data_IF_724149550159
#
_entry.id   IF_724149550159
#
_cell.length_a   1.000
_cell.length_b   1.000
_cell.length_c   1.000
_cell.angle_alpha   90.00
_cell.angle_beta   90.00
_cell.angle_gamma   90.00
#
_symmetry.space_group_name_H-M   'P 1'
#
loop_
_entity.id
_entity.type
_entity.pdbx_description
1 polymer ?
#
# COMPACT_ATOMS: atom_id res chain seq x y z
N UNK A 1 12.41 2.76 36.28
CA UNK A 1 10.63 3.02 36.09
C UNK A 1 10.42 1.95 35.58
N UNK A 2 8.90 1.77 36.44
CA UNK A 2 7.99 0.57 36.17
C UNK A 2 7.62 0.62 34.75
N UNK A 3 7.46 -0.36 33.57
CA UNK A 3 7.16 -0.23 32.62
C UNK A 3 5.81 -0.18 31.71
N UNK A 4 5.68 1.11 30.87
CA UNK A 4 4.27 1.33 30.52
C UNK A 4 3.29 0.26 29.98
N UNK A 5 2.37 -0.16 30.33
CA UNK A 5 1.59 -0.50 30.05
C UNK A 5 0.80 0.48 28.84
N UNK A 6 0.53 -0.36 27.75
CA UNK A 6 -0.58 -0.18 26.64
C UNK A 6 -1.93 -0.24 26.29
N UNK A 7 -2.13 0.58 25.84
CA UNK A 7 -3.66 -0.22 25.22
C UNK A 7 -3.65 -0.57 23.76
N UNK A 8 -4.39 -1.40 23.02
CA UNK A 8 -4.75 -2.05 22.06
C UNK A 8 -4.67 -0.55 20.94
N UNK A 9 -5.13 0.55 20.82
CA UNK A 9 -4.84 1.51 20.13
C UNK A 9 -3.89 1.50 20.38
N UNK A 10 -2.66 2.37 21.85
CA UNK A 10 -1.57 2.99 21.56
C UNK A 10 -0.53 1.79 21.21
N UNK A 11 -0.33 0.80 21.08
CA UNK A 11 0.57 -0.23 20.19
C UNK A 11 0.51 -0.32 19.33
N UNK A 12 -0.86 0.13 18.67
CA UNK A 12 -0.63 0.50 17.10
C UNK A 12 -0.58 1.45 16.19
N UNK A 13 -0.69 2.40 17.52
CA UNK A 13 -0.42 4.30 17.33
C UNK A 13 1.15 4.71 17.17
N UNK A 14 2.04 3.82 18.05
CA UNK A 14 3.27 4.11 18.82
C UNK A 14 4.18 3.47 16.99
N UNK A 15 5.45 4.27 16.96
CA UNK A 15 6.36 3.68 16.18
C UNK A 15 7.13 2.40 16.49
N UNK A 16 7.74 1.96 15.56
CA UNK A 16 9.02 1.14 16.81
C UNK A 16 10.09 1.51 16.35
N UNK A 17 11.28 1.05 17.88
CA UNK A 17 11.99 1.07 18.18
C UNK A 17 13.11 1.26 17.18
N UNK A 18 14.09 2.47 16.95
CA UNK A 18 15.59 2.07 16.10
C UNK A 18 16.07 0.82 16.26
N UNK A 19 16.76 0.48 15.28
CA UNK A 19 17.48 -0.73 15.54
C UNK A 19 18.95 -0.28 16.18
N UNK A 20 19.49 -0.87 17.04
CA UNK A 20 20.61 -1.37 17.31
C UNK A 20 21.67 -1.54 16.86
N UNK A 21 22.14 -1.30 15.60
CA UNK A 21 23.79 -1.31 14.75
C UNK A 21 24.52 -1.09 15.20
N UNK A 22 26.10 -1.81 14.73
CA UNK A 22 26.81 -1.61 15.10
C UNK A 22 27.72 -1.40 13.27
N UNK A 23 28.29 0.14 13.00
CA UNK A 23 29.40 -0.54 11.53
C UNK A 23 29.92 -1.01 11.25
N UNK A 24 30.64 -1.97 12.22
CA UNK A 24 31.79 -2.45 11.63
C UNK A 24 31.41 -4.12 12.03
N UNK A 25 30.57 -4.36 13.23
CA UNK A 25 30.38 -5.69 13.05
C UNK A 25 28.93 -5.72 12.47
N UNK A 26 28.48 -5.30 11.37
CA UNK A 26 27.44 -6.11 10.80
C UNK A 26 27.85 -6.62 9.24
N UNK A 27 26.67 -7.49 8.69
CA UNK A 27 27.17 -8.11 7.28
C UNK A 27 27.56 -6.98 5.88
N UNK A 28 28.52 -7.32 5.20
CA UNK A 28 29.04 -6.01 4.51
C UNK A 28 28.44 -6.92 3.28
N UNK A 29 27.93 -7.79 2.80
CA UNK A 29 27.05 -7.88 1.29
C UNK A 29 26.06 -8.01 1.42
N UNK A 30 25.07 -7.66 -0.12
CA UNK A 30 24.34 -7.78 0.04
C UNK A 30 23.00 -8.99 -0.17
N UNK A 31 22.04 -9.28 0.18
CA UNK A 31 21.88 -10.54 -0.22
C UNK A 31 20.56 -11.26 -1.19
N UNK A 32 20.05 -10.13 -2.33
CA UNK A 32 19.50 -9.91 -3.46
C UNK A 32 19.82 -11.10 -4.22
N UNK A 33 18.63 -11.85 -4.55
CA UNK A 33 18.65 -12.77 -5.46
C UNK A 33 18.98 -12.61 -7.14
N UNK A 34 19.37 -12.81 -8.18
CA UNK A 34 19.50 -12.97 -9.69
C UNK A 34 18.04 -13.34 -10.03
N UNK A 35 17.05 -12.52 -9.77
CA UNK A 35 15.63 -12.93 -10.05
C UNK A 35 15.06 -11.47 -10.43
N UNK A 36 14.44 -11.28 -11.44
CA UNK A 36 13.77 -9.97 -11.30
C UNK A 36 12.64 -9.89 -11.47
N UNK A 37 11.76 -9.00 -11.00
CA UNK A 37 9.70 -8.97 -11.70
C UNK A 37 9.86 -8.50 -13.14
N UNK A 38 8.92 -8.97 -13.60
CA UNK A 38 9.04 -9.04 -15.24
C UNK A 38 7.63 -8.39 -15.47
N UNK A 39 6.31 -8.64 -14.99
CA UNK A 39 5.12 -8.00 -15.38
C UNK A 39 4.56 -6.47 -14.92
N UNK A 40 3.50 -6.42 -15.08
CA UNK A 40 3.86 -4.93 -14.73
C UNK A 40 3.46 -4.42 -13.07
N UNK A 41 3.81 -3.33 -12.74
CA UNK A 41 3.65 -2.59 -11.44
C UNK A 41 2.52 -1.25 -11.57
N UNK A 42 1.57 -1.17 -10.29
CA UNK A 42 0.99 -0.32 -10.41
C UNK A 42 0.97 0.07 -8.71
N UNK A 43 0.54 1.80 -8.19
CA UNK A 43 0.72 2.31 -6.86
C UNK A 43 -0.15 1.56 -6.14
N UNK A 44 -0.45 1.24 -4.70
CA UNK A 44 -1.27 0.88 -3.76
C UNK A 44 -1.66 2.00 -2.76
N UNK A 45 -2.74 3.06 -2.68
CA UNK A 45 -2.65 3.63 -1.52
C UNK A 45 -2.98 2.67 -0.44
N UNK A 46 -1.91 2.08 0.58
CA UNK A 46 -2.53 1.37 1.96
C UNK A 46 -2.57 2.21 3.28
N UNK A 47 -1.63 3.53 2.67
CA UNK A 47 -2.08 4.26 4.01
C UNK A 47 -3.35 4.80 4.06
N UNK A 48 -4.29 5.50 3.88
CA UNK A 48 -5.82 6.04 3.94
C UNK A 48 -6.52 5.01 4.04
N UNK A 49 -6.69 3.98 3.95
CA UNK A 49 -7.08 2.79 4.02
C UNK A 49 -6.74 2.14 5.14
N UNK A 50 -5.48 2.08 6.08
CA UNK A 50 -5.33 1.59 6.51
C UNK A 50 -5.67 2.38 8.13
N UNK A 51 -5.51 4.00 7.93
CA UNK A 51 -5.94 4.84 9.26
C UNK A 51 -7.77 4.85 8.99
N UNK A 52 -8.26 4.71 8.00
CA UNK A 52 -9.84 4.56 8.12
C UNK A 52 -9.92 2.71 9.11
N UNK A 53 -9.43 2.21 8.78
CA UNK A 53 -10.02 0.85 9.53
C UNK A 53 -9.15 0.52 10.75
N UNK A 54 -8.56 1.70 11.12
CA UNK A 54 -7.82 1.87 12.50
C UNK A 54 -8.86 2.65 13.20
N UNK A 55 -9.26 3.50 12.89
CA UNK A 55 -10.48 4.35 13.25
C UNK A 55 -11.58 3.99 13.15
N UNK A 56 -11.96 2.90 12.67
CA UNK A 56 -13.47 2.19 12.72
C UNK A 56 -13.50 1.28 13.55
N UNK A 57 -12.33 0.60 14.19
CA UNK A 57 -11.96 0.02 15.49
C UNK A 57 -12.71 0.31 16.81
N UNK A 58 -14.04 0.11 17.52
CA UNK A 58 -14.21 0.25 18.71
C UNK A 58 -13.12 -0.40 19.90
N UNK A 59 -11.96 0.36 19.94
CA UNK A 59 -10.80 0.06 20.97
C UNK A 59 -11.32 -0.37 21.99
N UNK A 60 -11.11 -1.90 22.59
CA UNK A 60 -11.05 -1.47 24.26
C UNK A 60 -9.78 -2.07 24.83
N UNK A 61 -9.60 -1.40 25.90
CA UNK A 61 -8.48 -1.34 26.76
C UNK A 61 -8.04 -2.45 27.18
N UNK A 62 -8.92 -3.23 27.09
CA UNK A 62 -8.41 -4.93 27.83
C UNK A 62 -7.16 -5.18 27.19
N UNK A 63 -6.84 -5.42 26.17
CA UNK A 63 -5.60 -5.29 25.51
C UNK A 63 -4.25 -4.23 26.27
N UNK A 64 -3.68 -5.44 27.00
CA UNK A 64 -1.84 -4.65 27.50
C UNK A 64 -0.94 -5.34 27.36
N UNK A 65 -0.04 -4.05 26.33
CA UNK A 65 1.58 -4.48 26.27
C UNK A 65 2.42 -3.32 26.74
N UNK A 66 3.51 -3.75 26.30
CA UNK A 66 4.79 -3.24 27.37
C UNK A 66 5.60 -2.18 25.95
N UNK A 67 5.88 -1.19 26.46
CA UNK A 67 5.73 0.09 25.38
C UNK A 67 8.03 -0.50 25.80
N UNK A 68 8.20 -0.67 24.90
CA UNK A 68 9.81 -0.93 24.23
C UNK A 68 10.72 0.25 23.93
N UNK A 69 11.00 0.96 24.79
CA UNK A 69 11.52 2.75 24.85
C UNK A 69 12.43 2.74 23.68
N UNK A 70 13.94 1.86 23.63
CA UNK A 70 14.59 1.43 23.40
C UNK A 70 14.87 0.33 23.37
N UNK A 71 15.68 -0.07 21.72
CA UNK A 71 16.30 -1.48 21.54
C UNK A 71 17.49 -1.68 22.65
N UNK A 72 17.43 -3.25 23.16
CA UNK A 72 18.48 -3.71 23.55
C UNK A 72 19.37 -4.51 22.57
N UNK A 73 19.10 -5.26 22.11
CA UNK A 73 19.76 -6.41 21.62
C UNK A 73 20.52 -6.12 19.99
N UNK A 74 21.84 -5.83 19.88
CA UNK A 74 22.57 -5.53 18.87
C UNK A 74 22.11 -6.22 17.17
N UNK A 75 22.39 -5.76 16.28
CA UNK A 75 21.82 -6.04 15.11
C UNK A 75 22.69 -6.03 13.91
N UNK A 76 23.25 -7.37 13.61
CA UNK A 76 24.14 -7.31 12.53
C UNK A 76 24.17 -7.99 11.15
N UNK A 77 22.90 -9.03 10.59
CA UNK A 77 22.72 -9.80 10.11
C UNK A 77 20.99 -9.63 9.78
N UNK A 78 20.89 -10.79 8.78
CA UNK A 78 19.20 -10.85 8.84
C UNK A 78 18.44 -11.34 9.64
N UNK A 79 19.11 -12.45 10.28
CA UNK A 79 18.46 -13.68 11.01
C UNK A 79 18.11 -12.65 12.42
N UNK A 80 19.12 -11.52 12.81
CA UNK A 80 19.01 -10.42 13.64
C UNK A 80 17.92 -9.39 13.26
N UNK A 81 17.90 -9.09 12.18
CA UNK A 81 16.46 -8.18 11.84
C UNK A 81 15.39 -8.79 11.83
N UNK A 82 15.20 -9.75 11.36
CA UNK A 82 13.68 -10.65 11.53
C UNK A 82 13.46 -11.11 12.75
N UNK A 83 14.22 -11.73 13.56
CA UNK A 83 13.93 -11.43 15.10
C UNK A 83 13.44 -10.15 15.71
N UNK A 84 13.99 -9.20 15.65
CA UNK A 84 13.39 -7.81 15.94
C UNK A 84 12.29 -7.37 15.28
N UNK A 85 12.35 -7.49 14.14
CA UNK A 85 10.83 -7.29 13.39
C UNK A 85 9.82 -8.01 14.19
N UNK A 86 9.88 -9.59 14.22
CA UNK A 86 8.71 -10.44 14.26
C UNK A 86 8.96 -10.12 16.12
N UNK A 87 9.92 -9.46 17.18
CA UNK A 87 9.31 -9.25 18.59
C UNK A 87 8.66 -7.66 18.59
N UNK A 88 9.55 -6.58 17.98
CA UNK A 88 9.02 -5.33 17.98
C UNK A 88 7.54 -5.26 17.82
N UNK A 89 7.11 -5.33 16.50
CA UNK A 89 6.02 -5.63 15.54
C UNK A 89 5.43 -6.07 15.56
N UNK A 90 5.57 -8.13 15.10
CA UNK A 90 4.38 -8.83 14.75
C UNK A 90 3.79 -9.89 15.98
N UNK A 91 4.42 -9.56 16.81
CA UNK A 91 4.31 -10.55 18.46
C UNK A 91 3.04 -9.12 18.81
N UNK A 92 3.71 -7.91 18.86
CA UNK A 92 2.64 -6.74 19.84
C UNK A 92 1.45 -7.06 18.88
N UNK A 93 1.56 -6.92 18.08
CA UNK A 93 0.71 -6.39 16.61
C UNK A 93 -0.15 -7.91 17.26
N UNK A 94 -0.30 -9.61 17.28
CA UNK A 94 -0.94 -10.02 17.30
C UNK A 94 -1.92 -10.41 18.37
N UNK A 95 -2.07 -9.28 19.37
CA UNK A 95 -2.96 -8.93 20.41
C UNK A 95 -3.74 -8.48 19.92
N UNK A 96 -3.67 -8.01 18.89
CA UNK A 96 -4.86 -6.88 17.58
C UNK A 96 -5.54 -7.59 17.04
N UNK A 97 -4.81 -8.81 16.28
CA UNK A 97 -5.00 -9.25 15.36
C UNK A 97 -6.42 -10.08 15.97
N UNK A 98 -6.34 -10.64 16.91
CA UNK A 98 -7.08 -11.93 17.80
C UNK A 98 -8.33 -11.13 18.37
N UNK A 99 -8.24 -9.66 18.25
CA UNK A 99 -9.53 -9.29 18.95
C UNK A 99 -10.02 -8.49 18.06
N UNK A 100 -9.45 -8.06 16.82
CA UNK A 100 -10.26 -6.88 15.43
C UNK A 100 -10.08 -7.43 14.53
N UNK A 101 -8.89 -8.37 14.25
CA UNK A 101 -9.46 -9.03 12.63
C UNK A 101 -9.51 -10.79 12.52
N UNK A 102 -8.96 -11.01 13.54
CA UNK A 102 -9.45 -13.01 13.34
C UNK A 102 -8.62 -13.64 14.74
N UNK A 103 -9.46 -14.13 15.62
CA UNK A 103 -8.90 -14.95 16.70
C UNK A 103 -8.01 -16.19 16.53
N UNK A 104 -7.53 -16.84 15.08
CA UNK A 104 -7.00 -17.44 14.84
C UNK A 104 -5.52 -17.09 13.85
N UNK A 105 -5.55 -15.80 13.73
CA UNK A 105 -4.53 -15.05 12.97
C UNK A 105 -2.96 -14.92 13.79
N UNK A 106 -1.83 -15.49 13.56
CA UNK A 106 -0.91 -14.85 14.19
C UNK A 106 0.19 -15.33 13.03
N UNK A 107 1.64 -14.34 13.39
CA UNK A 107 3.02 -14.39 12.45
C UNK A 107 3.74 -15.76 13.12
N UNK A 108 4.58 -15.85 12.26
CA UNK A 108 5.52 -16.81 12.21
C UNK A 108 6.17 -17.44 11.15
N UNK A 109 7.30 -18.57 11.40
CA UNK A 109 7.67 -19.22 10.43
C UNK A 109 7.03 -19.34 9.52
N UNK A 110 7.52 -19.48 7.94
CA UNK A 110 7.55 -20.04 6.57
C UNK A 110 6.42 -21.82 6.80
N UNK A 111 7.61 -22.12 7.34
CA UNK A 111 7.14 -23.83 7.58
C UNK A 111 6.70 -24.29 8.91
N UNK A 112 5.90 -23.03 9.12
CA UNK A 112 4.25 -23.48 10.29
C UNK A 112 3.34 -23.44 9.25
N UNK A 113 3.53 -22.95 7.83
CA UNK A 113 2.08 -23.20 6.99
C UNK A 113 2.21 -25.34 6.66
N UNK A 114 0.45 -24.74 6.14
CA UNK A 114 0.12 -26.20 5.75
C UNK A 114 0.36 -26.40 4.57
N UNK A 115 1.02 -27.89 4.12
CA UNK A 115 1.66 -28.00 2.73
C UNK A 115 2.31 -26.93 2.66
N UNK A 116 3.01 -26.71 3.06
CA UNK A 116 4.81 -25.77 2.65
C UNK A 116 5.16 -26.08 1.48
N UNK A 117 5.26 -25.54 0.17
CA UNK A 117 5.99 -25.38 -1.25
C UNK A 117 7.72 -25.51 -0.61
N UNK A 118 7.83 -26.47 -1.68
CA UNK A 118 9.43 -26.12 -1.43
C UNK A 118 10.04 -25.75 -2.49
N UNK A 119 10.88 -24.39 -1.54
CA UNK A 119 11.36 -23.11 -2.16
C UNK A 119 13.38 -23.79 -1.85
N UNK A 120 14.05 -23.18 -2.28
CA UNK A 120 15.21 -23.20 -1.96
C UNK A 120 15.85 -22.10 -0.93
N UNK A 121 14.91 -21.08 -1.32
CA UNK A 121 14.78 -20.08 -0.08
C UNK A 121 13.50 -20.00 0.22
N UNK A 122 13.14 -19.80 2.00
CA UNK A 122 11.57 -19.84 2.08
C UNK A 122 11.48 -18.16 1.88
N UNK A 123 10.14 -17.51 2.10
CA UNK A 123 9.68 -16.89 2.93
C UNK A 123 10.37 -16.41 4.75
N UNK A 124 11.14 -15.32 4.99
CA UNK A 124 11.16 -15.40 6.24
C UNK A 124 10.34 -15.50 7.40
N UNK A 125 9.29 -14.90 6.80
CA UNK A 125 7.86 -14.22 7.83
C UNK A 125 7.02 -14.57 7.28
N UNK A 126 5.44 -15.17 8.18
CA UNK A 126 4.88 -15.71 7.06
C UNK A 126 3.38 -15.15 8.62
N UNK A 127 2.35 -14.97 7.73
CA UNK A 127 1.19 -14.70 8.38
C UNK A 127 0.36 -15.76 8.07
N UNK A 128 -0.54 -16.55 8.99
CA UNK A 128 -1.16 -18.02 8.67
C UNK A 128 -2.44 -17.62 10.17
N UNK A 129 -3.23 -18.80 9.39
CA UNK A 129 -4.34 -19.20 10.26
C UNK A 129 -4.05 -19.98 11.73
N UNK A 130 -4.71 -20.06 12.53
CA UNK A 130 -4.75 -21.49 13.85
C UNK A 130 -4.49 -23.28 12.86
N UNK A 131 -5.49 -22.83 11.52
CA UNK A 131 -5.53 -23.85 10.75
C UNK A 131 -4.66 -24.53 9.63
N UNK A 132 -3.15 -23.18 10.23
CA UNK A 132 -2.12 -23.68 9.51
C UNK A 132 -1.96 -23.23 8.08
N UNK A 133 -3.38 -22.18 7.49
CA UNK A 133 -3.86 -22.11 6.42
C UNK A 133 -2.88 -20.66 6.16
N UNK A 134 -1.76 -20.60 5.07
CA UNK A 134 -1.25 -19.11 4.81
C UNK A 134 -1.89 -18.48 4.07
N UNK A 135 -1.84 -16.77 4.99
CA UNK A 135 -2.48 -15.97 4.51
C UNK A 135 -1.50 -14.84 3.60
N UNK A 136 -0.08 -14.58 4.55
CA UNK A 136 0.77 -13.54 3.68
C UNK A 136 1.80 -13.80 3.96
N UNK A 137 2.49 -13.68 3.09
CA UNK A 137 4.21 -13.45 3.08
C UNK A 137 5.25 -12.38 3.27
N UNK A 138 6.20 -12.98 3.86
CA UNK A 138 7.35 -11.50 3.66
C UNK A 138 8.47 -11.88 3.59
N UNK A 139 9.21 -10.83 3.06
CA UNK A 139 10.74 -10.97 2.99
C UNK A 139 11.28 -9.87 4.07
N UNK A 140 12.44 -10.67 4.24
CA UNK A 140 13.36 -9.14 5.26
C UNK A 140 15.12 -9.22 4.45
N UNK A 141 15.46 -7.81 5.11
CA UNK A 141 16.46 -7.39 4.46
C UNK A 141 17.17 -6.85 5.54
N UNK A 142 18.79 -6.60 5.09
CA UNK A 142 19.16 -5.98 5.93
C UNK A 142 19.53 -4.10 5.70
N UNK A 143 18.81 -3.04 6.44
CA UNK A 143 18.56 -1.70 5.77
C UNK A 143 20.14 -0.61 5.58
N UNK A 144 20.92 -1.63 6.60
CA UNK A 144 22.55 -0.67 5.76
C UNK A 144 23.13 -2.00 4.40
N UNK A 145 22.86 -2.48 3.77
CA UNK A 145 22.61 -2.80 2.48
C UNK A 145 21.64 -2.99 1.18
N UNK A 146 20.14 -2.22 1.97
CA UNK A 146 19.03 -2.37 1.19
C UNK A 146 18.30 -0.68 1.37
N UNK A 147 18.16 0.16 0.52
CA UNK A 147 17.15 1.21 0.94
C UNK A 147 16.47 1.35 -0.18
N UNK A 148 15.15 1.08 -0.08
CA UNK A 148 13.69 0.56 -0.77
C UNK A 148 13.78 2.19 -1.60
N UNK A 149 14.18 3.20 -1.07
CA UNK A 149 13.55 4.75 -1.54
C UNK A 149 14.17 5.17 -2.59
N UNK A 150 15.75 4.42 -1.99
CA UNK A 150 16.48 4.59 -3.33
C UNK A 150 16.51 3.68 -4.49
N UNK A 151 16.52 2.25 -4.28
CA UNK A 151 15.87 1.16 -4.82
C UNK A 151 14.77 1.59 -6.34
N UNK A 152 13.51 2.20 -5.48
CA UNK A 152 12.42 2.83 -6.54
C UNK A 152 12.67 3.89 -7.42
N UNK A 153 14.06 4.40 -7.33
CA UNK A 153 14.15 4.99 -8.56
C UNK A 153 15.29 4.54 -9.72
N UNK A 154 15.24 3.42 -9.50
CA UNK A 154 16.15 2.88 -10.65
C UNK A 154 15.33 1.29 -11.09
N UNK A 155 14.24 1.36 -11.90
CA UNK A 155 13.25 0.25 -12.04
C UNK A 155 13.72 -1.06 -12.27
N UNK A 156 15.13 -0.87 -12.84
CA UNK A 156 15.80 -2.15 -13.10
C UNK A 156 17.01 -2.97 -11.55
N UNK A 157 16.80 -2.00 -10.84
CA UNK A 157 16.97 -2.92 -9.47
C UNK A 157 15.64 -2.79 -8.40
N UNK A 158 14.63 -2.15 -8.57
CA UNK A 158 13.71 -2.24 -7.56
C UNK A 158 13.05 -3.59 -8.03
N UNK A 159 12.91 -3.93 -9.44
CA UNK A 159 12.45 -4.97 -10.01
C UNK A 159 13.60 -6.17 -9.50
N UNK A 160 14.58 -6.49 -9.37
CA UNK A 160 15.41 -7.39 -8.63
C UNK A 160 15.33 -7.26 -7.07
N UNK A 161 15.08 -6.16 -6.88
CA UNK A 161 14.57 -6.38 -5.24
C UNK A 161 13.41 -7.20 -4.96
N UNK A 162 12.20 -6.85 -5.29
CA UNK A 162 11.23 -7.40 -5.23
C UNK A 162 11.14 -8.67 -6.25
N UNK A 163 11.89 -8.68 -6.71
CA UNK A 163 11.58 -10.72 -7.68
C UNK A 163 11.51 -11.64 -6.96
N UNK A 164 12.22 -11.43 -5.42
CA UNK A 164 11.84 -12.90 -4.30
C UNK A 164 10.82 -13.09 -3.83
N UNK A 165 9.88 -11.48 -3.54
CA UNK A 165 8.55 -11.71 -2.69
C UNK A 165 7.52 -11.68 -4.07
N UNK A 166 8.16 -11.40 -4.81
CA UNK A 166 6.93 -11.51 -6.01
C UNK A 166 6.70 -12.64 -6.72
N UNK A 167 7.91 -13.82 -6.20
CA UNK A 167 7.52 -15.07 -6.47
C UNK A 167 7.21 -15.92 -5.39
N UNK A 168 7.76 -15.78 -4.19
CA UNK A 168 6.53 -16.11 -3.10
C UNK A 168 5.31 -16.20 -3.04
N UNK A 169 4.80 -14.84 -3.45
CA UNK A 169 3.31 -14.47 -3.36
C UNK A 169 2.86 -15.27 -4.58
N UNK A 170 2.78 -15.56 -5.70
CA UNK A 170 3.19 -16.39 -6.97
C UNK A 170 2.74 -17.74 -6.87
N UNK A 171 3.89 -18.42 -6.54
CA UNK A 171 3.61 -20.00 -6.12
C UNK A 171 3.07 -20.44 -4.86
N UNK A 172 2.99 -19.54 -3.96
CA UNK A 172 1.87 -19.68 -3.01
C UNK A 172 0.62 -19.52 -3.15
N UNK A 173 0.29 -18.82 -3.74
CA UNK A 173 -0.64 -18.42 -4.89
C UNK A 173 -1.54 -17.28 -3.75
N UNK A 174 -0.59 -16.41 -2.99
CA UNK A 174 -1.33 -15.16 -2.14
C UNK A 174 -1.35 -14.33 -2.42
N UNK A 175 -2.82 -13.60 -2.28
CA UNK A 175 -2.81 -11.82 -2.52
C UNK A 175 -1.72 -11.26 -2.42
N UNK A 176 -1.81 -10.93 -0.41
CA UNK A 176 -1.02 -10.58 -0.12
C UNK A 176 0.51 -10.68 0.32
N UNK A 177 1.36 -9.60 0.55
CA UNK A 177 2.34 -9.83 0.52
C UNK A 177 3.65 -8.59 0.80
N UNK A 178 4.36 -8.66 2.02
CA UNK A 178 4.93 -7.50 2.08
C UNK A 178 6.95 -7.78 1.85
N UNK A 179 7.47 -6.60 1.76
CA UNK A 179 9.29 -6.79 2.35
C UNK A 179 9.45 -5.56 3.06
N UNK A 180 10.35 -5.85 4.06
CA UNK A 180 10.93 -5.06 5.06
C UNK A 180 12.33 -4.96 5.31
N UNK A 181 13.47 -3.72 5.49
CA UNK A 181 14.49 -3.78 6.16
C UNK A 181 14.35 -3.49 7.39
N UNK A 182 13.28 -3.95 8.24
CA UNK A 182 12.75 -3.11 9.26
C UNK A 182 12.55 -1.94 9.33
N UNK A 183 13.65 -1.16 8.93
CA UNK A 183 13.68 0.63 8.61
C UNK A 183 12.21 1.28 8.03
N UNK A 184 12.50 0.39 6.27
CA UNK A 184 11.32 0.69 5.36
C UNK A 184 10.78 -0.75 5.13
N UNK A 185 9.47 -0.04 5.06
CA UNK A 185 8.37 -1.47 4.57
C UNK A 185 7.95 -1.08 3.61
N UNK A 186 7.52 -1.84 2.79
CA UNK A 186 6.98 -1.65 1.32
C UNK A 186 5.91 -2.98 1.51
N UNK A 187 4.49 -2.85 1.05
CA UNK A 187 3.42 -3.77 1.26
C UNK A 187 3.20 -3.86 -0.84
N UNK A 188 2.46 -5.46 -0.34
CA UNK A 188 1.90 -5.69 -2.15
C UNK A 188 0.61 -6.80 -2.11
N UNK A 189 0.17 -6.31 -3.87
CA UNK A 189 -1.08 -7.51 -3.56
C UNK A 189 -1.09 -7.47 -5.03
N UNK A 190 -1.45 -8.99 -5.26
CA UNK A 190 -1.90 -9.35 -6.59
C UNK A 190 -3.31 -9.16 -7.27
N UNK A 191 -3.16 -8.92 -8.45
CA UNK A 191 -4.88 -8.23 -8.93
C UNK A 191 -4.71 -8.67 -10.53
N UNK A 192 -5.30 -8.80 -10.97
CA UNK A 192 -6.08 -9.14 -12.33
C UNK A 192 -5.75 -7.56 -12.57
N UNK A 193 -5.04 -7.16 -14.18
CA UNK A 193 -5.37 -6.11 -14.56
C UNK A 193 -6.42 -5.93 -15.21
N UNK A 194 -7.03 -4.85 -15.15
CA UNK A 194 -8.58 -4.32 -15.27
C UNK A 194 -8.56 -4.45 -16.57
N UNK A 195 -7.75 -3.99 -17.74
CA UNK A 195 -8.33 -3.45 -18.75
C UNK A 195 -7.54 -4.67 -19.86
N UNK A 196 -6.70 -5.99 -19.29
CA UNK A 196 -6.80 -6.82 -20.16
C UNK A 196 -6.24 -8.32 -19.41
N UNK A 197 -7.40 -9.32 -19.90
CA UNK A 197 -7.73 -10.57 -19.16
C UNK A 197 -6.44 -11.07 -19.54
N UNK A 198 -6.67 -12.18 -18.39
CA UNK A 198 -5.55 -13.22 -18.30
C UNK A 198 -4.08 -12.19 -17.99
N UNK A 199 -3.76 -11.02 -18.00
CA UNK A 199 -3.13 -10.30 -17.26
C UNK A 199 -2.81 -9.58 -15.59
N UNK A 200 -1.64 -10.05 -15.03
CA UNK A 200 -2.15 -9.62 -13.81
C UNK A 200 -0.64 -8.56 -12.97
N UNK A 201 -1.33 -8.19 -12.19
CA UNK A 201 -0.29 -6.84 -11.72
C UNK A 201 0.02 -6.93 -10.36
N UNK A 202 1.53 -6.67 -10.00
CA UNK A 202 1.65 -6.21 -8.88
C UNK A 202 2.01 -4.73 -8.40
N UNK A 203 0.65 -4.76 -7.39
CA UNK A 203 0.14 -3.54 -6.71
C UNK A 203 1.32 -3.03 -5.68
N UNK A 204 2.16 -2.05 -5.24
CA UNK A 204 3.35 -1.79 -4.37
C UNK A 204 2.98 -0.60 -3.58
N UNK A 205 2.60 -0.34 -2.40
CA UNK A 205 2.36 0.64 -1.24
C UNK A 205 3.89 1.73 -1.60
N UNK A 206 3.88 2.80 -1.54
CA UNK A 206 4.50 3.82 -0.40
C UNK A 206 5.69 2.81 0.85
N UNK A 207 6.87 3.42 0.64
CA UNK A 207 7.44 3.39 1.74
C UNK A 207 7.00 3.92 2.86
N UNK A 208 6.97 3.01 4.13
CA UNK A 208 5.94 3.19 5.50
C UNK A 208 7.39 2.70 6.41
N UNK A 209 7.70 3.80 7.29
CA UNK A 209 9.70 3.59 8.20
C UNK A 209 8.77 3.34 9.71
N UNK A 210 9.29 2.71 10.19
CA UNK A 210 9.29 1.72 10.89
C UNK A 210 8.89 2.85 12.23
N UNK A 211 9.51 4.54 12.20
CA UNK A 211 9.46 5.17 13.23
C UNK A 211 8.23 6.21 12.90
N UNK A 212 7.50 5.98 11.56
CA UNK A 212 6.53 6.64 11.33
C UNK A 212 5.20 6.81 11.90
N UNK A 213 5.13 7.86 12.89
CA UNK A 213 4.03 8.27 13.97
C UNK A 213 2.50 8.48 13.10
N UNK A 214 1.54 8.12 14.26
CA UNK A 214 0.34 8.76 14.11
C UNK A 214 0.52 10.38 14.20
N UNK A 215 0.04 10.47 13.27
CA UNK A 215 -0.51 12.44 12.84
C UNK A 215 -1.95 12.17 12.73
N UNK A 216 -3.04 12.99 12.73
CA UNK A 216 -4.45 13.15 12.81
C UNK A 216 -4.46 13.79 11.25
N UNK A 217 -5.27 13.64 10.08
CA UNK A 217 -5.58 13.99 9.11
C UNK A 217 -6.49 14.97 9.46
N UNK A 218 -6.92 16.06 9.14
CA UNK A 218 -7.91 17.38 8.88
C UNK A 218 -9.20 16.58 8.99
N UNK A 219 -10.22 17.07 8.79
CA UNK A 219 -11.70 16.81 8.68
C UNK A 219 -11.88 17.13 7.01
N UNK A 220 -11.57 17.85 6.62
CA UNK A 220 -11.39 18.55 5.58
C UNK A 220 -10.44 17.83 4.09
N UNK A 221 -9.39 17.06 4.53
CA UNK A 221 -9.00 15.60 3.79
C UNK A 221 -8.82 14.23 3.78
N UNK A 222 -10.00 13.72 4.77
CA UNK A 222 -10.01 12.61 4.70
C UNK A 222 -10.02 11.66 3.42
N UNK A 223 -10.95 12.42 2.42
CA UNK A 223 -11.16 12.19 1.24
C UNK A 223 -9.46 11.49 0.26
N UNK A 224 -8.80 12.49 0.75
CA UNK A 224 -7.70 12.32 -0.61
C UNK A 224 -6.38 11.81 0.12
N UNK A 225 -5.96 10.55 -0.66
CA UNK A 225 -5.25 10.35 0.26
C UNK A 225 -3.82 10.30 0.23
N UNK A 226 -3.32 11.62 -0.01
CA UNK A 226 -1.99 11.99 -0.50
C UNK A 226 -1.66 12.80 1.20
N UNK A 227 -2.31 13.05 2.15
CA UNK A 227 -2.61 14.33 3.27
C UNK A 227 -2.24 12.61 4.03
N UNK A 228 -2.47 11.63 4.10
CA UNK A 228 -2.26 10.48 4.84
C UNK A 228 -0.72 9.81 5.20
N UNK A 229 0.21 10.57 4.44
CA UNK A 229 1.73 10.26 4.08
C UNK A 229 2.06 10.26 4.82
N UNK A 230 3.03 8.85 5.68
CA UNK A 230 4.05 9.05 6.72
C UNK A 230 3.13 9.62 7.75
N UNK A 231 1.90 9.87 8.08
CA UNK A 231 0.87 9.97 9.27
C UNK A 231 0.53 8.76 9.94
N UNK A 232 0.90 7.45 9.00
CA UNK A 232 -0.26 6.62 9.42
C UNK A 232 1.11 5.15 9.87
N UNK A 233 1.18 4.65 11.00
CA UNK A 233 2.19 3.58 11.30
C UNK A 233 2.24 2.15 10.15
N UNK A 234 3.53 1.80 10.98
CA UNK A 234 3.59 0.52 10.00
C UNK A 234 2.50 -0.78 10.91
N UNK A 235 2.15 -0.40 12.10
CA UNK A 235 1.40 -1.57 12.69
C UNK A 235 -0.29 -1.44 11.87
N UNK A 236 -0.48 -0.13 11.89
CA UNK A 236 -1.49 0.53 11.36
C UNK A 236 -1.80 -0.47 10.10
N UNK A 237 -0.73 -0.50 8.96
CA UNK A 237 -0.45 -0.93 7.32
C UNK A 237 -0.67 -2.35 8.01
N UNK A 238 -0.03 -2.94 8.76
CA UNK A 238 -0.11 -4.30 8.93
C UNK A 238 -1.09 -4.66 9.42
N UNK A 239 -2.20 -4.19 10.00
CA UNK A 239 -3.01 -4.49 10.83
C UNK A 239 -4.59 -4.90 9.64
N UNK A 240 -3.98 -3.40 9.27
CA UNK A 240 -5.39 -3.43 7.74
C UNK A 240 -4.90 -4.62 7.11
N UNK A 241 -3.26 -5.49 6.63
CA UNK A 241 -3.12 -5.78 5.64
C UNK A 241 -3.92 -7.56 6.34
N UNK A 242 -3.41 -7.26 7.53
CA UNK A 242 -4.10 -8.89 8.01
C UNK A 242 -5.35 -8.85 7.75
N UNK A 243 -5.91 -7.41 7.90
CA UNK A 243 -7.92 -7.87 7.41
C UNK A 243 -8.08 -8.11 5.91
N UNK A 244 -7.23 -7.59 5.23
CA UNK A 244 -7.42 -7.88 3.87
C UNK A 244 -7.03 -9.13 3.84
N UNK A 245 -6.21 -9.91 4.42
CA UNK A 245 -5.70 -11.30 4.15
C UNK A 245 -6.70 -12.31 4.90
N UNK A 246 -7.54 -11.70 6.20
CA UNK A 246 -8.62 -12.74 6.28
C UNK A 246 -9.56 -12.74 5.56
N UNK A 247 -10.25 -11.36 4.81
CA UNK A 247 -10.74 -11.08 3.99
C UNK A 247 -10.93 -12.13 2.46
N UNK A 248 -9.65 -11.65 2.14
CA UNK A 248 -9.50 -12.39 0.71
C UNK A 248 -7.48 -12.78 0.83
N UNK A 249 -7.50 -13.92 0.96
CA UNK A 249 -6.05 -14.89 0.83
C UNK A 249 -5.31 -14.93 -0.33
N UNK A 250 -6.23 -14.83 -1.57
CA UNK A 250 -5.93 -16.23 -2.67
C UNK A 250 -5.98 -15.07 -4.10
N UNK A 251 -4.58 -15.67 -4.80
CA UNK A 251 -4.35 -14.74 -5.96
C UNK A 251 -4.92 -15.67 -6.96
N UNK A 252 -5.39 -15.81 -7.98
CA UNK A 252 -5.65 -16.89 -9.00
C UNK A 252 -4.62 -16.33 -10.22
N UNK A 253 -3.58 -16.07 -9.93
CA UNK A 253 -2.33 -15.61 -11.21
C UNK A 253 -2.44 -16.16 -12.32
N UNK A 254 -2.93 -16.22 -13.53
CA UNK A 254 -2.83 -16.84 -14.18
C UNK A 254 -1.61 -16.93 -15.22
N UNK A 255 -0.54 -15.75 -15.25
CA UNK A 255 0.13 -15.66 -16.01
C UNK A 255 1.44 -17.01 -15.85
N UNK A 256 2.15 -17.35 -17.32
CA UNK A 256 3.08 -18.32 -16.73
C UNK A 256 4.17 -17.54 -15.80
N UNK A 257 5.41 -18.97 -14.71
CA UNK A 257 6.23 -18.18 -13.61
C UNK A 257 6.67 -17.15 -14.29
N UNK A 258 7.06 -17.68 -15.79
CA UNK A 258 8.98 -16.77 -16.05
C UNK A 258 8.63 -15.26 -16.81
N UNK A 259 7.42 -15.29 -16.85
CA UNK A 259 6.30 -13.60 -17.11
C UNK A 259 6.20 -12.76 -15.91
N UNK A 260 6.00 -13.53 -14.68
CA UNK A 260 5.87 -12.81 -13.79
C UNK A 260 7.17 -12.57 -12.63
N UNK A 261 8.32 -13.90 -12.95
CA UNK A 261 9.13 -13.49 -12.61
C UNK A 261 10.62 -14.07 -13.36
N UNK A 262 11.56 -13.59 -13.74
CA UNK A 262 12.85 -14.49 -14.61
C UNK A 262 14.30 -14.05 -13.89
N UNK A 263 15.30 -14.63 -14.78
CA UNK A 263 16.45 -14.45 -14.03
C UNK A 263 17.15 -13.54 -14.99
N UNK A 264 16.63 -12.69 -15.66
CA UNK A 264 16.88 -12.14 -17.25
C UNK A 264 15.73 -10.62 -17.07
N UNK A 265 17.05 -9.67 -17.11
CA UNK A 265 16.49 -8.33 -16.72
C UNK A 265 16.26 -7.90 -18.24
N UNK A 266 16.41 -8.28 -19.21
CA UNK A 266 16.01 -7.83 -20.72
C UNK A 266 14.51 -8.21 -20.79
N UNK A 267 13.74 -8.70 -19.95
CA UNK A 267 12.51 -9.47 -20.04
C UNK A 267 11.98 -8.56 -19.18
N UNK A 268 12.42 -7.14 -18.74
CA UNK A 268 11.17 -6.02 -17.82
C UNK A 268 10.29 -5.64 -18.89
N UNK A 269 8.96 -5.61 -19.06
CA UNK A 269 7.69 -4.96 -19.36
C UNK A 269 7.58 -3.62 -18.57
N UNK A 270 7.96 -2.44 -18.56
CA UNK A 270 7.94 -1.11 -18.02
C UNK A 270 7.13 0.03 -18.81
N UNK A 271 6.31 -0.82 -19.76
CA UNK A 271 6.12 0.57 -20.76
C UNK A 271 4.55 0.99 -20.05
N UNK A 272 4.13 -0.07 -19.87
CA UNK A 272 2.64 -0.11 -19.01
C UNK A 272 2.24 0.05 -17.28
N UNK A 273 3.49 0.77 -16.96
CA UNK A 273 3.87 0.05 -15.69
C UNK A 273 2.75 2.01 -15.04
N UNK A 274 2.68 2.30 -13.55
CA UNK A 274 2.16 3.44 -13.16
C UNK A 274 0.79 3.69 -13.37
N UNK A 275 0.34 3.56 -14.92
CA UNK A 275 -1.35 4.00 -15.52
C UNK A 275 -2.29 2.98 -15.10
N UNK A 276 -2.29 2.18 -14.21
CA UNK A 276 -3.31 0.99 -14.00
C UNK A 276 -4.29 1.32 -13.28
N UNK A 277 -5.56 1.82 -13.42
CA UNK A 277 -6.75 2.65 -12.58
C UNK A 277 -7.24 1.54 -12.07
N UNK A 278 -7.55 1.34 -10.78
CA UNK A 278 -8.34 -0.07 -11.02
C UNK A 278 -9.84 0.94 -9.72
N UNK A 279 -10.96 0.19 -10.41
CA UNK A 279 -12.19 0.47 -9.45
C UNK A 279 -12.62 -0.31 -8.96
N UNK A 280 -12.86 0.59 -7.67
CA UNK A 280 -12.78 0.26 -6.52
C UNK A 280 -13.82 -1.33 -5.95
N UNK A 281 -13.85 -2.42 -5.95
CA UNK A 281 -14.56 -3.51 -6.31
C UNK A 281 -16.01 -3.47 -4.79
N UNK A 282 -17.04 -2.83 -4.97
CA UNK A 282 -17.90 -2.41 -4.06
C UNK A 282 -18.76 -3.99 -3.56
N UNK A 283 -18.55 -4.04 -2.24
CA UNK A 283 -18.78 -5.72 -2.00
C UNK A 283 -20.75 -5.50 -1.84
N UNK A 284 -20.89 -6.88 -2.99
CA UNK A 284 -22.04 -7.06 -3.14
C UNK A 284 -22.31 -8.69 -2.92
N UNK A 285 -22.81 -8.57 -1.93
CA UNK A 285 -23.21 -10.16 -1.13
C UNK A 285 -24.43 -10.30 -1.19
N UNK A 286 -25.45 -10.57 -1.55
CA UNK A 286 -26.42 -11.39 -1.34
C UNK A 286 -27.04 -12.37 -2.68
N UNK A 287 -26.91 -13.84 -1.34
CA UNK A 287 -27.18 -15.19 -1.74
C UNK A 287 -28.91 -14.76 -1.79
N UNK A 288 -29.82 -15.16 -3.27
CA UNK A 288 -31.51 -15.49 -3.46
C UNK A 288 -31.81 -16.17 -4.01
N UNK A 289 -31.88 -17.69 -3.10
CA UNK A 289 -32.52 -18.84 -3.34
C UNK A 289 -33.82 -19.14 -3.36
N UNK A 290 -34.59 -19.22 -4.39
CA UNK A 290 -36.01 -20.15 -4.30
C UNK A 290 -37.42 -19.47 -3.74
N UNK A 291 -38.20 -19.75 -4.55
CA UNK A 291 -38.58 -20.92 -5.57
C UNK A 291 -40.12 -20.47 -6.23
N UNK A 292 -40.34 -21.44 -6.87
CA UNK A 292 -41.89 -20.88 -7.82
C UNK A 292 -43.07 -21.22 -7.29
N UNK A 293 -44.11 -20.78 -7.20
CA UNK A 293 -45.19 -20.97 -7.68
C UNK A 293 -46.61 -19.95 -7.94
N UNK A 294 -46.94 -20.36 -8.95
CA UNK A 294 -48.75 -20.12 -9.48
C UNK A 294 -49.67 -19.02 -9.38
N UNK A 295 -50.74 -18.78 -9.73
CA UNK A 295 -51.45 -17.88 -10.56
C UNK A 295 -52.61 -17.37 -9.13
N UNK A 296 -53.09 -16.13 -9.45
CA UNK A 296 -54.50 -15.42 -9.90
C UNK A 296 -54.81 -14.14 -9.72
N UNK A 297 -54.85 -13.51 -10.56
CA UNK A 297 -55.68 -12.77 -11.37
C UNK A 297 -56.62 -11.95 -10.69
N UNK A 298 -57.32 -10.92 -11.08
CA UNK A 298 -58.09 -10.08 -10.47
C UNK A 298 -57.95 -8.95 -9.49
N UNK A 299 -58.11 -7.64 -9.73
CA UNK A 299 -59.12 -6.51 -9.47
C UNK A 299 -60.33 -6.29 -8.87
N UNK A 300 -60.61 -5.45 -8.51
CA UNK A 300 -60.80 -4.28 -8.87
C UNK A 300 -61.52 -2.93 -8.24
N UNK A 301 -61.20 -1.67 -8.76
CA UNK A 301 -61.68 -0.59 -8.23
C UNK A 301 -62.10 -0.13 -6.62
N UNK A 302 -61.69 1.03 -6.21
CA UNK A 302 -62.35 1.90 -5.91
C UNK A 302 -63.44 1.80 -4.52
N UNK A 303 -63.31 2.97 -3.17
CA UNK A 303 -63.70 4.55 -3.33
C UNK A 303 -63.10 5.47 -2.55
N UNK A 304 -62.06 6.43 -2.76
CA UNK A 304 -61.79 8.12 -1.91
C UNK A 304 -62.15 7.97 -0.08
N UNK A 305 -61.48 8.88 0.50
CA UNK A 305 -61.37 10.35 0.90
C UNK A 305 -61.94 9.93 2.73
N UNK A 306 -61.50 11.01 3.44
CA UNK A 306 -60.39 12.10 3.63
C UNK A 306 -59.67 11.65 4.74
N UNK A 307 -58.75 12.45 5.72
CA UNK A 307 -59.06 14.02 6.09
C UNK A 307 -58.14 14.72 7.06
N UNK A 308 -56.91 15.26 5.89
CA UNK A 308 -56.47 16.88 6.25
C UNK A 308 -55.76 17.09 7.99
N UNK A 309 -54.26 16.69 7.78
CA UNK A 309 -53.51 18.11 8.20
C UNK A 309 -52.13 17.67 8.09
N UNK A 310 -50.80 18.14 7.40
CA UNK A 310 -50.07 19.10 8.04
C UNK A 310 -49.82 18.72 9.25
N UNK A 311 -47.89 18.42 9.11
CA UNK A 311 -46.82 18.75 8.03
C UNK A 311 -45.62 17.70 8.65
N UNK A 312 -45.06 18.03 7.91
CA UNK A 312 -44.07 18.73 6.32
C UNK A 312 -42.43 18.06 5.68
N UNK A 313 -42.74 17.94 4.84
CA UNK A 313 -41.08 18.36 3.89
C UNK A 313 -39.80 18.30 4.47
N UNK A 314 -38.85 17.19 3.90
CA UNK A 314 -38.53 17.49 2.64
C UNK A 314 -38.57 15.76 2.39
N UNK A 315 -39.00 15.82 0.52
CA UNK A 315 -38.52 14.33 -0.17
C UNK A 315 -36.65 14.11 -0.17
N UNK A 316 -36.16 13.66 -0.76
CA UNK A 316 -36.47 12.22 -1.39
C UNK A 316 -36.80 12.01 -2.98
N UNK A 317 -36.30 12.92 -3.58
CA UNK A 317 -36.17 12.55 -4.86
C UNK A 317 -35.77 13.43 -6.35
N UNK A 318 -33.92 13.65 -6.19
CA UNK A 318 -33.74 13.37 -7.72
C UNK A 318 -31.93 12.57 -7.46
N UNK A 319 -32.41 11.55 -8.00
CA UNK A 319 -30.73 10.35 -7.88
C UNK A 319 -30.72 9.74 -9.17
N UNK A 320 -30.76 10.75 -10.13
CA UNK A 320 -30.62 9.99 -11.70
C UNK A 320 -30.11 11.24 -13.20
N UNK A 321 -29.89 12.58 -12.21
CA UNK A 321 -28.51 12.66 -13.19
C UNK A 321 -27.40 13.41 -12.56
N UNK A 322 -26.35 13.19 -12.30
CA UNK A 322 -25.51 13.46 -12.38
C UNK A 322 -23.80 12.55 -12.94
N UNK A 323 -24.15 11.86 -13.86
CA UNK A 323 -23.14 10.71 -14.49
C UNK A 323 -22.15 11.47 -15.56
N UNK A 324 -20.94 12.60 -14.91
CA UNK A 324 -20.28 12.57 -15.42
C UNK A 324 -19.13 13.93 -14.41
N UNK A 325 -18.08 13.78 -14.78
CA UNK A 325 -16.65 14.61 -14.40
C UNK A 325 -16.54 14.14 -13.02
N UNK A 326 -16.33 13.42 -12.79
CA UNK A 326 -15.43 12.84 -11.84
C UNK A 326 -13.88 12.92 -12.18
N UNK A 327 -12.89 13.92 -12.00
CA UNK A 327 -11.74 13.80 -12.40
C UNK A 327 -10.36 12.46 -12.05
N UNK A 328 -10.12 11.70 -12.58
CA UNK A 328 -9.38 10.66 -12.31
C UNK A 328 -7.93 11.29 -12.36
N UNK A 329 -7.58 11.76 -11.91
CA UNK A 329 -5.97 12.49 -11.35
C UNK A 329 -5.45 12.21 -10.12
N UNK A 330 -5.75 11.48 -9.24
CA UNK A 330 -5.01 11.26 -8.16
C UNK A 330 -3.84 10.18 -8.66
N UNK A 331 -2.98 10.64 -9.46
CA UNK A 331 -1.90 9.67 -9.92
C UNK A 331 -0.66 10.78 -9.35
N UNK A 332 0.28 9.78 -8.60
CA UNK A 332 1.54 10.65 -7.81
C UNK A 332 2.45 10.51 -8.63
N UNK A 333 2.78 11.65 -9.29
CA UNK A 333 3.67 12.12 -9.95
C UNK A 333 4.87 11.68 -9.35
N UNK A 334 6.04 11.13 -10.12
CA UNK A 334 7.59 10.96 -10.03
C UNK A 334 8.19 11.68 -8.60
N UNK A 335 7.58 13.06 -8.80
CA UNK A 335 8.50 14.52 -7.92
C UNK A 335 7.33 14.46 -7.11
N UNK A 336 6.29 13.93 -6.71
CA UNK A 336 5.62 14.50 -5.46
C UNK A 336 6.11 14.34 -4.21
N UNK A 337 7.22 13.72 -3.77
CA UNK A 337 7.65 14.06 -3.05
C UNK A 337 8.84 14.96 -2.43
N UNK A 338 9.17 16.20 -3.55
CA UNK A 338 9.73 17.29 -3.67
C UNK A 338 8.88 18.26 -3.40
N UNK A 339 9.55 19.47 -2.63
CA UNK A 339 9.64 20.42 -1.65
C UNK A 339 9.07 21.66 -3.19
N UNK A 340 7.90 21.91 -3.15
CA UNK A 340 7.67 23.39 -4.09
C UNK A 340 8.08 24.32 -3.85
N UNK A 341 9.20 25.12 -4.53
CA UNK A 341 9.86 26.75 -4.33
C UNK A 341 10.09 27.79 -5.67
N UNK A 342 8.64 28.16 -5.22
CA UNK A 342 8.16 29.23 -5.94
C UNK A 342 8.24 29.30 -7.73
N UNK A 343 7.79 30.28 -8.07
CA UNK A 343 7.60 30.60 -9.44
C UNK A 343 8.60 31.19 -10.27
N UNK A 344 8.64 30.17 -11.73
CA UNK A 344 9.92 30.81 -12.74
C UNK A 344 9.34 30.94 -13.79
N UNK A 345 9.45 32.06 -14.67
CA UNK A 345 9.47 32.19 -16.06
C UNK A 345 9.80 31.94 -16.69
N UNK A 346 9.80 31.21 -17.47
CA UNK A 346 10.42 30.00 -18.72
C UNK A 346 9.69 30.68 -20.22
N UNK A 347 11.10 30.44 -20.97
CA UNK A 347 10.98 30.85 -22.30
C UNK A 347 10.75 29.77 -23.72
N UNK A 348 10.79 30.11 -24.66
CA UNK A 348 10.59 28.71 -25.57
C UNK A 348 11.55 28.67 -26.58
N UNK A 349 12.79 27.92 -26.63
CA UNK A 349 13.97 28.01 -27.81
C UNK A 349 13.20 27.12 -29.09
N UNK A 350 12.88 28.11 -30.15
CA UNK A 350 12.76 28.11 -31.06
C UNK A 350 13.04 26.97 -32.08
N UNK A 351 14.98 27.15 -31.91
CA UNK A 351 15.79 26.67 -32.46
C UNK A 351 16.66 25.37 -32.03
N UNK A 352 16.44 25.67 -30.54
CA UNK A 352 16.42 23.75 -30.22
C UNK A 352 15.36 22.97 -29.42
N UNK A 353 14.06 23.78 -29.66
CA UNK A 353 12.90 23.17 -29.35
C UNK A 353 12.27 22.67 -28.01
N UNK A 354 12.92 23.40 -26.86
CA UNK A 354 13.08 23.46 -25.73
C UNK A 354 12.48 24.85 -24.97
N UNK A 355 12.21 24.72 -24.07
CA UNK A 355 12.06 25.66 -23.04
C UNK A 355 13.48 25.91 -22.01
N UNK A 356 13.22 27.11 -21.57
CA UNK A 356 14.42 27.31 -20.65
C UNK A 356 13.84 28.50 -19.49
N UNK A 357 14.56 29.09 -18.77
CA UNK A 357 15.12 30.02 -18.20
C UNK A 357 16.08 30.74 -17.68
N UNK A 358 16.65 32.16 -18.00
CA UNK A 358 17.24 32.67 -17.33
C UNK A 358 18.58 32.60 -16.02
N UNK A 359 19.33 32.14 -16.20
CA UNK A 359 19.94 32.43 -14.76
C UNK A 359 21.61 32.87 -14.76
N UNK A 360 21.86 34.32 -13.98
CA UNK A 360 22.74 34.54 -14.17
C UNK A 360 23.39 35.11 -15.66
N UNK A 361 22.37 35.55 -16.59
CA UNK A 361 22.87 36.01 -17.85
C UNK A 361 22.90 34.89 -18.81
N UNK A 362 22.67 33.69 -18.23
CA UNK A 362 22.52 32.29 -19.10
C UNK A 362 21.26 31.60 -19.37
N UNK A 363 21.41 30.92 -20.58
CA UNK A 363 20.19 30.29 -20.90
C UNK A 363 20.39 28.77 -19.85
N UNK A 364 19.26 28.36 -19.25
CA UNK A 364 19.40 27.21 -18.71
C UNK A 364 18.08 26.24 -19.40
N UNK A 365 18.15 25.26 -19.80
CA UNK A 365 17.28 24.67 -21.03
C UNK A 365 16.67 23.72 -19.79
N UNK A 366 15.14 23.41 -19.46
CA UNK A 366 14.56 22.40 -18.35
C UNK A 366 13.59 21.71 -19.46
N UNK A 367 13.18 20.34 -19.09
CA UNK A 367 12.46 19.53 -18.97
C UNK A 367 10.74 19.78 -18.47
N UNK A 368 10.14 19.90 -18.78
CA UNK A 368 8.61 20.09 -18.17
C UNK A 368 7.79 18.64 -17.74
N UNK A 369 7.21 18.76 -16.82
CA UNK A 369 6.46 18.33 -16.39
C UNK A 369 4.92 18.69 -15.38
N UNK A 370 4.02 17.80 -15.61
CA UNK A 370 2.42 18.52 -15.68
C UNK A 370 2.04 17.58 -14.43
N UNK A 371 1.98 18.41 -13.21
CA UNK A 371 1.45 18.21 -12.05
C UNK A 371 -0.24 18.79 -12.60
N UNK A 372 -1.36 17.46 -11.63
CA UNK A 372 -2.64 17.69 -12.39
C UNK A 372 -3.33 18.61 -11.36
N UNK A 373 -2.48 19.43 -9.96
CA UNK A 373 -3.12 20.31 -9.03
C UNK A 373 -2.07 21.38 -9.28
N UNK A 374 -1.06 21.49 -9.65
CA UNK A 374 -0.28 22.73 -9.95
C UNK A 374 -0.05 23.25 -11.07
N UNK A 375 0.11 22.40 -12.12
CA UNK A 375 0.12 22.93 -13.97
C UNK A 375 1.30 22.18 -13.91
N UNK A 376 1.98 22.93 -15.45
CA UNK A 376 3.35 22.86 -15.67
C UNK A 376 4.69 23.23 -14.45
N UNK A 377 5.12 22.18 -14.24
CA UNK A 377 6.76 22.36 -13.47
C UNK A 377 7.96 21.73 -14.21
N UNK A 378 9.01 22.10 -13.21
CA UNK A 378 10.25 21.39 -13.38
C UNK A 378 11.24 21.07 -12.37
N UNK A 379 11.78 20.38 -12.42
CA UNK A 379 12.69 20.23 -11.09
C UNK A 379 13.90 20.43 -11.17
N UNK A 380 14.99 20.77 -9.99
CA UNK A 380 16.01 21.13 -10.12
C UNK A 380 16.58 21.61 -8.79
N UNK A 381 17.40 20.02 -8.67
CA UNK A 381 17.96 20.06 -7.29
C UNK A 381 16.87 19.03 -6.66
N UNK A 382 16.49 19.29 -5.29
CA UNK A 382 15.37 18.70 -4.47
C UNK A 382 14.14 19.53 -4.86
N UNK A 383 13.49 20.05 -5.43
CA UNK A 383 12.95 21.43 -5.64
C UNK A 383 12.06 21.24 -6.74
N UNK A 384 10.41 21.08 -6.62
CA UNK A 384 9.54 21.77 -8.05
C UNK A 384 9.68 22.89 -8.15
N UNK A 385 9.84 23.56 -9.11
CA UNK A 385 9.49 24.69 -9.22
C UNK A 385 8.16 25.39 -10.76
N UNK A 386 6.90 25.59 -10.34
CA UNK A 386 6.00 25.50 -10.80
C UNK A 386 6.42 26.97 -11.83
N UNK A 387 5.54 26.29 -13.08
CA UNK A 387 6.50 27.59 -14.51
C UNK A 387 5.49 28.48 -14.93
N UNK A 388 5.53 29.58 -15.42
CA UNK A 388 4.85 30.86 -16.13
C UNK A 388 5.72 30.70 -17.16
N UNK A 389 4.91 29.83 -18.69
CA UNK A 389 5.23 30.30 -19.82
C UNK A 389 5.02 31.72 -20.44
N UNK A 390 5.86 32.34 -20.88
CA UNK A 390 6.31 32.95 -22.17
C UNK A 390 6.45 32.44 -23.45
N UNK A 391 5.41 33.05 -24.58
CA UNK A 391 5.95 32.05 -26.23
C UNK A 391 6.23 33.49 -26.58
#
# INVERSE_FOLDING_TARGET
MAPRLLSGKEIIQQPLPDLRVDEKYRTTSPSTQKLWFSANLSQWNIEQKARQYSDSIDWKDEIQSYACDKERLYCGDEHSVVARFNHNLCHTLTLALHRYVNDGMAFGDYKCAKKPIKFTKIPDIALITDAHDLCVVGEAKTPWKHDIVRLQRIDGEFRNFIGQIAQYMYKTKRKHGFLTTYEQTIFFQQVPHPKKKNVWVLCYSPVIYHNSKYEQVAEDKLDNPAYYRGKVTLAECFLYLAKRASEDRQAANSMEAKSWVGSDSSKINGEDDGHISFEEEGSSAEEGKKDEKDEKDKSQRMTRSTTRRLKTITNTNTLHTDTERLNIQGHSHLYSTLEWRGCVSIFFDRLEDKWYYISKGKHVHVHLHQDPDEGDFFVSGNYRYPVRKHQ
#
